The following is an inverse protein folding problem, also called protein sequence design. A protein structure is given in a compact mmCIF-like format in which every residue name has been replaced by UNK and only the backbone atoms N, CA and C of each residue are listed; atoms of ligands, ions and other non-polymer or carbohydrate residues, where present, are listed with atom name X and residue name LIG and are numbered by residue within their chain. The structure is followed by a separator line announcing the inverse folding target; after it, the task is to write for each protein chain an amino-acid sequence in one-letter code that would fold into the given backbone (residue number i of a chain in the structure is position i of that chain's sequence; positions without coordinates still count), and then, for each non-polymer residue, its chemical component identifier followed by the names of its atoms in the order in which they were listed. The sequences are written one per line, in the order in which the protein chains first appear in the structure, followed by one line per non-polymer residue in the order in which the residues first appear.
data_IF_584821212973
#
_entry.id   IF_584821212973
#
_cell.length_a   1.000
_cell.length_b   1.000
_cell.length_c   1.000
_cell.angle_alpha   90.00
_cell.angle_beta   90.00
_cell.angle_gamma   90.00
#
_symmetry.space_group_name_H-M   'P 1'
#
loop_
_entity.id
_entity.type
_entity.pdbx_description
1 polymer ?
#
# COMPACT_ATOMS: atom_id res chain seq x y z
N UNK A 1 8.66 -22.45 -12.18
CA UNK A 1 9.02 -21.08 -13.46
C UNK A 1 7.96 -19.66 -13.08
N UNK A 2 8.69 -18.61 -13.37
CA UNK A 2 7.36 -17.68 -13.29
C UNK A 2 5.94 -17.60 -13.60
N UNK A 3 5.66 -18.65 -14.87
CA UNK A 3 4.53 -19.13 -15.28
C UNK A 3 3.45 -19.97 -14.00
N UNK A 4 4.69 -20.62 -13.44
CA UNK A 4 4.03 -21.05 -12.36
C UNK A 4 3.20 -20.75 -11.13
N UNK A 5 4.74 -19.91 -10.69
CA UNK A 5 4.12 -18.65 -9.74
C UNK A 5 2.62 -17.84 -9.95
N UNK A 6 2.73 -17.29 -11.42
CA UNK A 6 1.72 -16.79 -11.84
C UNK A 6 0.55 -17.53 -11.71
N UNK A 7 0.36 -18.48 -12.45
CA UNK A 7 -0.58 -19.55 -11.47
C UNK A 7 -1.05 -19.78 -10.64
N UNK A 8 -0.49 -20.22 -9.56
CA UNK A 8 -0.27 -20.02 -8.50
C UNK A 8 -1.25 -18.35 -7.58
N UNK A 9 -0.61 -17.68 -8.37
CA UNK A 9 -1.41 -16.58 -7.99
C UNK A 9 -2.75 -16.06 -8.54
N UNK A 10 -3.02 -16.86 -9.44
CA UNK A 10 -4.28 -16.46 -10.17
C UNK A 10 -5.37 -17.71 -9.60
N UNK A 11 -5.16 -18.53 -8.85
CA UNK A 11 -5.64 -19.56 -8.05
C UNK A 11 -6.07 -19.30 -6.46
N UNK A 12 -5.60 -18.02 -5.86
CA UNK A 12 -6.43 -17.21 -4.77
C UNK A 12 -7.26 -16.38 -5.37
N UNK A 13 -8.65 -17.06 -4.60
CA UNK A 13 -9.62 -16.54 -5.50
C UNK A 13 -9.99 -15.35 -4.24
N UNK A 14 -9.62 -14.93 -2.89
CA UNK A 14 -9.86 -13.69 -2.58
C UNK A 14 -8.81 -12.36 -2.53
N UNK A 15 -9.14 -11.65 -2.88
CA UNK A 15 -8.18 -10.63 -3.62
C UNK A 15 -7.32 -10.20 -2.52
N UNK A 16 -7.65 -10.09 -1.25
CA UNK A 16 -6.87 -10.01 -0.09
C UNK A 16 -5.65 -10.77 0.15
N UNK A 17 -5.94 -11.80 0.24
CA UNK A 17 -4.88 -12.68 0.10
C UNK A 17 -3.90 -13.23 -0.74
N UNK A 18 -4.60 -12.64 -2.50
CA UNK A 18 -3.81 -12.35 -3.38
C UNK A 18 -2.79 -11.36 -3.00
N UNK A 19 -3.32 -10.53 -2.78
CA UNK A 19 -2.58 -8.96 -2.45
C UNK A 19 -1.30 -8.96 -1.52
N UNK A 20 -1.61 -9.85 -0.60
CA UNK A 20 -0.66 -10.06 0.21
C UNK A 20 0.34 -10.88 -0.21
N UNK A 21 -0.28 -12.21 -0.89
CA UNK A 21 1.01 -12.94 -1.72
C UNK A 21 1.82 -11.68 -3.12
N UNK A 22 1.16 -11.60 -3.56
CA UNK A 22 2.21 -10.55 -4.01
C UNK A 22 3.23 -9.63 -3.56
N UNK A 23 2.87 -9.22 -2.36
CA UNK A 23 3.96 -8.26 -1.27
C UNK A 23 4.56 -9.25 -0.89
N UNK A 24 4.49 -10.89 -0.26
CA UNK A 24 5.60 -11.24 -0.32
C UNK A 24 6.18 -11.81 -0.89
N UNK A 25 5.51 -12.26 -2.41
CA UNK A 25 6.69 -12.57 -3.74
C UNK A 25 7.85 -11.41 -3.91
N UNK A 26 7.12 -10.08 -4.19
CA UNK A 26 8.28 -8.72 -4.04
C UNK A 26 9.43 -9.15 -2.91
N UNK A 27 8.93 -8.99 -1.53
CA UNK A 27 10.01 -9.05 -0.34
C UNK A 27 11.11 -10.56 -0.73
N UNK A 28 10.69 -11.54 -1.13
CA UNK A 28 11.05 -12.52 -1.98
C UNK A 28 12.15 -12.49 -3.50
N UNK A 29 11.43 -11.65 -4.28
CA UNK A 29 12.48 -11.21 -5.54
C UNK A 29 13.16 -9.75 -4.99
N UNK A 30 13.01 -9.23 -4.05
CA UNK A 30 14.08 -8.17 -3.88
C UNK A 30 14.87 -8.98 -2.75
N UNK A 31 15.08 -10.05 -2.23
CA UNK A 31 15.68 -10.71 -1.66
C UNK A 31 17.00 -11.78 -2.35
N UNK A 32 16.62 -11.78 -3.76
CA UNK A 32 17.37 -12.63 -4.74
C UNK A 32 17.81 -11.57 -5.74
N UNK A 33 17.72 -10.21 -5.54
CA UNK A 33 18.06 -9.10 -6.09
C UNK A 33 17.48 -8.66 -8.01
N UNK A 34 15.82 -9.23 -7.66
CA UNK A 34 15.48 -9.31 -8.78
C UNK A 34 14.50 -7.95 -8.47
N UNK A 35 15.02 -7.08 -8.54
CA UNK A 35 14.19 -5.76 -7.92
C UNK A 35 12.97 -5.02 -9.11
N UNK A 36 12.61 -5.33 -10.47
CA UNK A 36 12.57 -5.19 -11.62
C UNK A 36 11.30 -6.18 -11.10
N UNK A 37 11.05 -7.14 -10.39
CA UNK A 37 10.26 -8.30 -10.61
C UNK A 37 9.36 -7.78 -9.06
N UNK A 38 10.27 -7.28 -8.19
CA UNK A 38 9.47 -6.78 -7.08
C UNK A 38 8.77 -5.91 -7.03
N UNK A 39 9.51 -4.38 -8.08
CA UNK A 39 8.37 -3.49 -7.90
C UNK A 39 7.20 -4.02 -8.97
N UNK A 40 7.28 -4.72 -10.21
CA UNK A 40 5.97 -4.99 -10.76
C UNK A 40 4.89 -5.70 -9.83
N UNK A 41 5.28 -6.66 -8.97
CA UNK A 41 4.68 -7.09 -8.11
C UNK A 41 3.58 -6.84 -7.11
N UNK A 42 4.83 -5.11 -6.64
CA UNK A 42 4.09 -4.07 -5.90
C UNK A 42 3.13 -3.45 -6.60
N UNK A 43 3.23 -2.94 -7.78
CA UNK A 43 2.19 -2.13 -8.82
C UNK A 43 1.07 -3.26 -8.91
N UNK A 44 0.96 -4.26 -9.25
CA UNK A 44 -0.34 -4.88 -9.45
C UNK A 44 -0.55 -5.16 -8.14
N UNK A 45 0.13 -5.40 -7.20
CA UNK A 45 -0.49 -5.30 -5.66
C UNK A 45 -1.28 -4.36 -5.29
N UNK A 46 -0.98 -2.96 -6.02
CA UNK A 46 -2.04 -1.57 -5.50
C UNK A 46 -3.06 -1.43 -6.88
N UNK A 47 -2.59 -2.00 -7.68
CA UNK A 47 -4.01 -2.01 -8.60
C UNK A 47 -5.12 -3.16 -8.63
N UNK A 48 -4.80 -4.07 -7.82
CA UNK A 48 -5.53 -5.20 -7.38
C UNK A 48 -6.39 -4.58 -5.80
N UNK A 49 -5.67 -3.51 -4.98
CA UNK A 49 -6.47 -3.30 -3.47
C UNK A 49 -7.63 -3.00 -3.87
N UNK A 50 -8.11 -1.97 -4.63
CA UNK A 50 -9.80 -1.59 -5.10
C UNK A 50 -10.85 -2.92 -5.28
N UNK A 51 -10.12 -4.08 -5.41
CA UNK A 51 -11.03 -5.42 -5.18
C UNK A 51 -11.23 -5.77 -4.11
N UNK A 52 -10.51 -5.44 -2.91
CA UNK A 52 -10.06 -6.14 -1.43
C UNK A 52 -11.57 -5.74 -0.75
N UNK A 53 -12.47 -6.41 -0.41
CA UNK A 53 -13.83 -5.42 0.33
C UNK A 53 -13.32 -4.86 1.87
N UNK A 54 -12.70 -5.40 2.18
CA UNK A 54 -12.12 -5.42 3.91
C UNK A 54 -11.30 -3.96 3.90
N UNK A 55 -11.87 -2.65 4.02
CA UNK A 55 -11.50 -1.15 3.91
C UNK A 55 -10.37 -1.09 4.68
N UNK A 56 -9.87 -1.44 5.61
CA UNK A 56 -8.97 -1.20 6.70
C UNK A 56 -8.05 -2.15 6.31
N UNK A 57 -7.95 -3.45 5.79
CA UNK A 57 -7.41 -4.70 5.12
C UNK A 57 -6.60 -4.04 4.09
N UNK A 58 -7.17 -3.55 3.29
CA UNK A 58 -7.43 -2.88 2.15
C UNK A 58 -6.20 -1.58 2.22
N UNK A 59 -6.73 -0.91 3.14
CA UNK A 59 -5.76 0.71 3.54
C UNK A 59 -4.23 0.31 4.23
N UNK A 60 -4.00 -0.59 4.92
CA UNK A 60 -2.48 -0.70 5.40
C UNK A 60 -1.97 -1.55 4.35
N UNK A 61 -2.34 -2.74 3.76
CA UNK A 61 -1.64 -3.30 2.41
C UNK A 61 -1.16 -2.50 1.68
N UNK A 62 -1.86 -1.29 0.94
CA UNK A 62 -1.65 -0.16 0.29
C UNK A 62 -0.49 0.30 0.85
N UNK A 63 -0.31 0.74 2.27
CA UNK A 63 0.62 1.68 2.66
C UNK A 63 1.65 0.99 3.05
N UNK A 64 1.87 -0.50 3.35
CA UNK A 64 3.42 -1.63 3.12
C UNK A 64 3.57 -1.55 2.11
N UNK A 65 2.96 -1.69 0.78
CA UNK A 65 3.07 -1.26 -0.86
C UNK A 65 3.96 -0.39 -1.26
N UNK A 66 3.32 0.62 -0.77
CA UNK A 66 3.71 1.91 -1.12
C UNK A 66 5.70 2.21 -0.10
N UNK A 67 4.93 1.73 1.42
CA UNK A 67 6.72 1.35 2.16
C UNK A 67 7.83 0.63 0.77
N UNK A 68 7.69 -0.35 0.55
CA UNK A 68 8.53 -0.84 -0.24
C UNK A 68 8.66 -0.60 -1.72
N UNK A 69 7.62 -0.24 -2.37
CA UNK A 69 8.23 0.44 -3.52
C UNK A 69 9.32 2.11 -3.24
N UNK A 70 8.84 2.39 -2.14
CA UNK A 70 10.35 3.76 -1.58
C UNK A 70 11.58 3.22 -1.15
N UNK A 71 11.31 2.08 -0.90
CA UNK A 71 12.66 0.75 -0.47
C UNK A 71 13.73 0.58 -1.41
N UNK A 72 12.50 0.56 -2.99
CA UNK A 72 13.14 -0.05 -4.16
C UNK A 72 13.42 1.41 -4.91
N UNK A 73 13.42 2.88 -4.15
CA UNK A 73 13.76 4.02 -5.14
C UNK A 73 12.65 4.39 -5.66
N UNK A 74 11.14 3.51 -5.85
CA UNK A 74 10.07 4.08 -6.01
C UNK A 74 9.44 5.30 -6.05
N UNK A 75 9.87 6.26 -6.02
CA UNK A 75 9.12 7.25 -4.89
C UNK A 75 7.97 7.90 -4.96
N UNK A 76 8.34 8.08 -6.55
CA UNK A 76 6.92 8.90 -7.04
C UNK A 76 5.47 8.05 -7.10
N UNK A 77 5.90 6.69 -7.74
CA UNK A 77 5.28 4.89 -7.38
C UNK A 77 4.53 5.39 -5.67
N UNK A 78 5.50 5.07 -4.76
CA UNK A 78 4.94 5.00 -3.68
C UNK A 78 4.05 6.04 -2.59
N UNK A 79 4.27 7.35 -3.52
CA UNK A 79 3.89 8.36 -2.96
C UNK A 79 2.53 8.44 -4.05
N UNK A 80 1.84 7.96 -4.86
CA UNK A 80 0.44 7.90 -5.75
C UNK A 80 0.06 6.34 -4.99
N UNK A 81 0.85 5.44 -4.18
CA UNK A 81 -0.07 4.14 -3.66
C UNK A 81 -0.63 5.04 -1.87
N UNK A 82 0.57 5.80 -1.45
CA UNK A 82 0.01 6.63 -0.40
C UNK A 82 -1.21 7.44 -0.70
N UNK A 83 -1.36 8.03 -1.61
CA UNK A 83 -2.99 8.97 -1.99
C UNK A 83 -3.63 7.81 -2.28
N UNK A 84 -3.69 6.63 -2.78
CA UNK A 84 -4.48 5.77 -3.08
C UNK A 84 -5.44 5.42 -1.62
N UNK A 85 -4.07 5.09 -0.62
CA UNK A 85 -4.01 4.42 0.36
C UNK A 85 -5.48 5.48 1.60
N UNK A 86 -4.65 6.74 1.42
CA UNK A 86 -5.50 8.14 2.14
C UNK A 86 -7.40 7.95 1.62
N UNK A 87 -7.37 7.44 0.32
CA UNK A 87 -8.62 7.58 0.06
C UNK A 87 -9.27 6.23 0.33
N UNK A 88 -8.83 5.19 0.79
CA UNK A 88 -9.51 4.23 1.36
C UNK A 88 -9.38 4.52 3.01
N UNK A 89 -8.82 5.15 3.96
CA UNK A 89 -8.59 5.59 4.80
C UNK A 89 -9.65 7.04 5.28
N UNK A 90 -10.36 7.42 3.97
CA UNK A 90 -11.27 8.68 4.30
C UNK A 90 -12.46 7.63 4.67
N UNK A 91 -12.75 6.48 3.62
CA UNK A 91 -14.12 5.99 4.20
C UNK A 91 -13.79 4.61 5.15
N UNK A 92 -12.69 4.23 5.93
CA UNK A 92 -12.77 3.66 7.26
C UNK A 92 -13.49 3.72 8.46
N UNK A 93 -14.97 4.06 8.90
CA UNK A 93 -15.70 4.37 9.89
C UNK A 93 -15.40 3.59 11.21
N UNK A 94 -14.82 2.37 11.27
CA UNK A 94 -13.47 2.34 12.64
C UNK A 94 -13.07 3.31 12.90
N UNK A 95 -13.03 4.17 14.25
CA UNK A 95 -12.08 5.29 14.75
C UNK A 95 -11.08 4.58 14.86
N UNK A 96 -10.47 3.51 15.80
CA UNK A 96 -9.46 3.12 16.16
C UNK A 96 -8.67 2.58 14.92
N UNK A 97 -9.32 1.70 14.00
CA UNK A 97 -8.37 1.87 12.93
C UNK A 97 -8.40 2.71 12.32
N UNK A 98 -8.96 3.66 11.94
CA UNK A 98 -8.44 4.50 10.72
C UNK A 98 -7.45 5.59 11.98
N UNK A 99 -7.13 5.49 12.50
CA UNK A 99 -6.59 6.46 13.64
C UNK A 99 -4.94 5.40 13.39
N UNK A 100 -5.19 4.50 13.55
CA UNK A 100 -3.82 3.59 13.49
C UNK A 100 -3.64 3.39 11.55
N UNK A 101 -4.47 3.44 10.66
CA UNK A 101 -3.85 3.74 9.48
C UNK A 101 -3.92 5.08 8.88
N UNK A 102 -3.98 5.92 9.63
CA UNK A 102 -3.48 7.82 9.96
C UNK A 102 -2.14 7.36 10.18
N UNK A 103 -1.62 7.12 11.70
CA UNK A 103 -0.83 6.77 11.55
C UNK A 103 0.62 6.26 11.51
N UNK A 104 -0.08 5.20 10.54
CA UNK A 104 1.31 4.04 9.63
C UNK A 104 1.14 5.04 8.45
N UNK A 105 0.09 6.14 7.66
CA UNK A 105 0.78 6.67 6.50
C UNK A 105 1.42 7.65 6.82
N UNK A 106 1.35 8.81 7.92
CA UNK A 106 1.91 9.36 8.46
C UNK A 106 3.63 9.40 8.60
N UNK A 107 3.69 8.25 9.65
CA UNK A 107 5.26 8.09 9.37
C UNK A 107 5.83 7.92 8.14
N UNK A 108 5.10 6.84 7.48
CA UNK A 108 5.27 6.91 5.95
C UNK A 108 5.70 7.94 5.45
N UNK A 109 4.94 9.22 6.03
CA UNK A 109 5.55 10.48 4.83
C UNK A 109 6.82 11.41 5.80
N UNK A 110 6.90 10.81 6.54
CA UNK A 110 7.63 11.85 7.76
C UNK A 110 8.77 12.43 7.11
N UNK A 111 9.60 11.27 6.46
CA UNK A 111 10.73 11.46 5.86
C UNK A 111 10.86 10.94 4.37
N UNK A 112 9.34 10.84 3.63
CA UNK A 112 9.44 11.20 2.03
C UNK A 112 10.52 12.06 1.23
N UNK A 113 11.32 11.18 0.13
CA UNK A 113 11.76 11.98 -0.97
C UNK A 113 10.88 12.60 -1.76
N UNK A 114 9.94 11.79 -1.95
CA UNK A 114 8.76 12.38 -2.96
C UNK A 114 7.56 12.01 -1.85
N UNK A 115 6.79 13.32 -1.25
CA UNK A 115 5.86 13.66 -0.36
C UNK A 115 4.49 13.31 -0.81
N UNK A 116 3.06 12.98 -0.01
CA UNK A 116 2.49 13.47 -0.73
C UNK A 116 1.86 14.86 -1.54
N UNK A 117 1.17 14.53 -2.61
CA UNK A 117 0.55 15.93 -3.17
C UNK A 117 0.07 16.88 -2.19
N UNK A 118 -0.17 17.61 -2.66
CA UNK A 118 -0.48 19.16 -1.52
C UNK A 118 -1.77 18.84 -0.60
N UNK A 119 -2.63 18.52 -1.60
CA UNK A 119 -4.30 18.01 -1.39
C UNK A 119 -4.20 17.25 -0.44
N UNK A 120 -3.44 16.18 -0.83
CA UNK A 120 -3.30 14.31 -0.10
C UNK A 120 -2.71 14.81 1.29
N UNK A 121 -1.83 15.99 1.34
CA UNK A 121 -0.73 16.06 2.86
C UNK A 121 -1.61 16.98 3.26
N UNK A 122 -2.44 18.23 3.00
CA UNK A 122 -3.80 18.49 3.69
C UNK A 122 -4.91 17.84 4.38
N UNK A 123 -5.52 17.11 3.34
CA UNK A 123 -6.43 15.66 4.23
C UNK A 123 -5.48 15.00 4.90
N UNK A 124 -4.33 14.53 4.64
CA UNK A 124 -3.92 13.57 6.16
C UNK A 124 -4.05 14.41 7.25
N UNK A 125 -3.30 15.97 7.51
CA UNK A 125 -3.25 16.81 8.30
C UNK A 125 -4.89 17.33 8.84
N UNK A 126 -5.47 17.34 8.04
CA UNK A 126 -6.82 16.98 8.66
C UNK A 126 -7.49 16.52 9.51
N UNK A 127 -7.05 15.35 8.93
CA UNK A 127 -7.77 13.80 9.25
C UNK A 127 -7.38 13.57 10.43
N UNK A 128 -6.44 13.96 10.67
CA UNK A 128 -5.28 13.53 12.47
C UNK A 128 -5.73 14.19 13.05
N UNK A 129 -5.36 15.52 12.55
CA UNK A 129 -6.26 16.63 13.80
C UNK A 129 -8.21 16.03 14.43
N UNK A 130 -8.91 15.82 13.19
CA UNK A 130 -9.89 15.13 14.01
C UNK A 130 -9.95 13.78 14.44
N UNK A 131 -8.76 12.49 14.31
CA UNK A 131 -8.62 11.63 15.05
C UNK A 131 -8.51 12.11 15.85
N UNK A 132 -8.03 12.70 16.76
CA UNK A 132 -7.54 13.67 18.17
C UNK A 132 -8.62 14.38 18.78
N UNK A 133 -9.81 14.48 18.71
CA UNK A 133 -10.62 15.25 19.26
C UNK A 133 -11.39 14.33 20.18
#
# INVERSE_FOLDING_TARGET
SDEQAEQAMRAIGEPYERMIAMIGMSDAAKREGRDELAITLLNDAVELAEEVPQLTARANATIETAKRLRALGQEDRASEASSTALGYIAEIRGESSRAIALANLSDLQENAAAPLPENDAEALRQMLIANRA
#
